data_IF_282694378519
#
_entry.id   IF_282694378519
#
_cell.length_a   1.000
_cell.length_b   1.000
_cell.length_c   1.000
_cell.angle_alpha   90.00
_cell.angle_beta   90.00
_cell.angle_gamma   90.00
#
_symmetry.space_group_name_H-M   'P 1'
#
loop_
_entity.id
_entity.type
_entity.pdbx_description
1 polymer ?
#
# COMPACT_ATOMS: atom_id res chain seq x y z
N UNK A 1 -0.96 0.66 35.43
CA UNK A 1 -0.41 -0.48 35.12
C UNK A 1 -1.34 -0.93 34.27
N UNK A 2 -2.84 -1.85 34.65
CA UNK A 2 -3.27 -2.22 33.65
C UNK A 2 -3.55 -1.18 32.22
N UNK A 3 -3.35 0.24 32.28
CA UNK A 3 -3.59 0.71 30.87
C UNK A 3 -2.16 0.63 30.33
N UNK A 4 -0.77 0.41 30.59
CA UNK A 4 0.51 0.20 29.92
C UNK A 4 0.48 -0.85 29.59
N UNK A 5 -0.11 -2.25 29.91
CA UNK A 5 -0.40 -2.82 29.31
C UNK A 5 -1.26 -3.23 27.78
N UNK A 6 -2.12 -2.62 27.87
CA UNK A 6 -2.78 -2.38 26.76
C UNK A 6 -2.44 -1.49 25.53
N UNK A 7 -1.32 -0.33 26.11
CA UNK A 7 -0.25 0.47 25.16
C UNK A 7 0.35 -0.55 24.21
N UNK A 8 1.41 -1.18 25.35
CA UNK A 8 2.10 -1.88 24.69
C UNK A 8 1.78 -3.18 23.71
N UNK A 9 0.48 -3.65 23.71
CA UNK A 9 -0.26 -4.68 23.14
C UNK A 9 -0.58 -3.91 21.69
N UNK A 10 -1.35 -2.75 21.81
CA UNK A 10 -1.64 -1.81 20.25
C UNK A 10 -0.43 -1.69 19.51
N UNK A 11 0.36 -1.02 20.31
CA UNK A 11 2.22 -0.86 19.68
C UNK A 11 2.74 -1.94 18.85
N UNK A 12 2.43 -3.18 19.32
CA UNK A 12 3.23 -4.06 19.23
C UNK A 12 1.93 -4.57 17.87
N UNK A 13 0.78 -5.29 17.75
CA UNK A 13 -0.23 -4.89 17.14
C UNK A 13 0.35 -4.10 15.61
N UNK A 14 0.13 -2.72 15.97
CA UNK A 14 0.71 -1.71 14.99
C UNK A 14 1.74 -2.02 14.22
N UNK A 15 2.93 -2.77 14.55
CA UNK A 15 4.15 -3.18 14.25
C UNK A 15 4.00 -4.19 13.20
N UNK A 16 3.41 -5.06 13.43
CA UNK A 16 2.95 -5.73 12.90
C UNK A 16 2.05 -5.93 11.71
N UNK A 17 0.94 -5.04 11.21
CA UNK A 17 -0.04 -4.29 10.83
C UNK A 17 0.97 -3.46 9.95
N UNK A 18 1.98 -2.68 10.26
CA UNK A 18 3.13 -1.76 9.57
C UNK A 18 3.59 -2.67 8.40
N UNK A 19 4.56 -3.75 9.15
CA UNK A 19 4.96 -4.62 8.18
C UNK A 19 4.04 -5.88 7.00
N UNK A 20 2.99 -6.19 7.34
CA UNK A 20 2.09 -6.46 6.54
C UNK A 20 1.58 -5.01 5.53
N UNK A 21 1.37 -4.04 5.69
CA UNK A 21 0.84 -3.10 4.55
C UNK A 21 2.27 -3.00 4.13
N UNK A 22 3.24 -2.89 4.31
CA UNK A 22 4.81 -2.77 3.40
C UNK A 22 4.88 -3.97 3.25
N UNK A 23 4.82 -5.16 2.93
CA UNK A 23 4.39 -6.44 2.15
C UNK A 23 3.71 -6.32 1.22
N UNK A 24 2.30 -5.85 1.76
CA UNK A 24 1.39 -5.92 0.47
C UNK A 24 1.59 -4.75 -0.41
N UNK A 25 2.24 -3.55 -0.29
CA UNK A 25 2.59 -2.24 -0.90
C UNK A 25 4.18 -2.89 -2.18
N UNK A 26 4.54 -3.80 -1.78
CA UNK A 26 5.70 -4.41 -2.21
C UNK A 26 5.37 -5.37 -3.27
N UNK A 27 4.46 -6.09 -2.86
CA UNK A 27 3.72 -6.77 -3.63
C UNK A 27 2.97 -6.17 -5.02
N UNK A 28 2.18 -4.92 -5.08
CA UNK A 28 1.63 -3.96 -5.59
C UNK A 28 2.51 -3.27 -6.58
N UNK A 29 3.95 -3.06 -6.19
CA UNK A 29 4.82 -2.80 -6.63
C UNK A 29 5.53 -3.56 -7.75
N UNK A 30 5.69 -4.74 -7.13
CA UNK A 30 6.43 -6.03 -8.05
C UNK A 30 5.59 -5.81 -9.38
N UNK A 31 4.02 -6.29 -9.17
CA UNK A 31 2.86 -6.07 -9.97
C UNK A 31 3.48 -4.92 -11.38
N UNK A 32 3.65 -3.74 -10.78
CA UNK A 32 3.65 -2.40 -11.54
C UNK A 32 5.12 -2.52 -12.34
N UNK A 33 6.00 -2.74 -11.53
CA UNK A 33 7.19 -3.68 -12.58
C UNK A 33 7.00 -4.54 -13.92
N UNK A 34 6.03 -5.79 -13.49
CA UNK A 34 5.84 -6.41 -14.53
C UNK A 34 5.07 -6.08 -15.56
N UNK A 35 3.68 -4.80 -15.19
CA UNK A 35 3.01 -4.09 -16.04
C UNK A 35 3.90 -2.90 -16.82
N UNK A 36 4.74 -2.24 -16.35
CA UNK A 36 5.90 -1.84 -16.97
C UNK A 36 6.53 -2.63 -17.83
N UNK A 37 7.66 -3.43 -17.45
CA UNK A 37 8.32 -4.13 -18.47
C UNK A 37 7.29 -4.32 -20.01
N UNK A 38 6.07 -4.85 -19.51
CA UNK A 38 5.33 -5.17 -21.10
C UNK A 38 4.52 -3.87 -21.42
N UNK A 39 4.27 -3.20 -21.23
CA UNK A 39 3.66 -1.87 -21.75
C UNK A 39 4.59 -0.14 -21.82
N UNK A 40 5.77 -0.52 -21.16
CA UNK A 40 6.94 0.40 -21.50
C UNK A 40 6.81 1.39 -20.66
N UNK A 41 5.18 1.88 -19.63
CA UNK A 41 5.53 2.70 -18.37
C UNK A 41 4.34 2.46 -17.55
N UNK A 42 4.14 3.21 -16.23
CA UNK A 42 3.40 2.78 -15.47
C UNK A 42 2.50 3.26 -16.09
N UNK A 43 1.17 2.68 -15.18
CA UNK A 43 -0.19 3.54 -15.10
C UNK A 43 -0.39 4.89 -14.77
N UNK A 44 -0.44 5.98 -15.65
CA UNK A 44 -0.68 7.40 -15.29
C UNK A 44 -2.17 7.35 -15.21
N UNK A 45 -1.99 7.35 -13.19
CA UNK A 45 -3.23 7.77 -12.85
C UNK A 45 -3.15 7.96 -11.39
N UNK A 46 -4.49 8.33 -10.62
CA UNK A 46 -4.07 9.04 -9.43
C UNK A 46 -5.45 7.76 -8.68
N UNK A 47 -5.97 6.86 -9.12
CA UNK A 47 -7.09 6.04 -8.46
C UNK A 47 -6.32 4.71 -8.56
N UNK A 48 -6.49 4.11 -7.30
CA UNK A 48 -6.22 2.46 -6.42
C UNK A 48 -7.16 1.39 -7.14
N UNK A 49 -8.67 1.87 -7.68
CA UNK A 49 -9.45 1.06 -7.94
C UNK A 49 -9.02 0.96 -9.49
N UNK A 50 -8.36 1.66 -10.23
CA UNK A 50 -8.01 1.57 -11.58
C UNK A 50 -6.89 0.66 -11.92
N UNK A 51 -6.03 0.44 -10.41
CA UNK A 51 -4.51 -0.01 -10.46
C UNK A 51 -5.08 -1.41 -9.98
N UNK A 52 -5.63 -1.47 -9.31
CA UNK A 52 -6.29 -2.89 -9.09
C UNK A 52 -6.66 -3.64 -10.09
N UNK A 53 -7.78 -3.12 -10.61
CA UNK A 53 -8.60 -3.87 -12.18
C UNK A 53 -7.85 -4.17 -13.13
N UNK A 54 -6.58 -3.11 -12.94
CA UNK A 54 -5.66 -3.48 -14.33
C UNK A 54 -4.73 -4.69 -14.19
N UNK A 55 -4.01 -4.95 -12.73
CA UNK A 55 -3.07 -5.55 -12.36
C UNK A 55 -3.75 -7.53 -12.00
N UNK A 56 -4.86 -6.90 -11.76
CA UNK A 56 -5.25 -8.77 -11.39
C UNK A 56 -6.52 -9.02 -12.85
N UNK A 57 -6.40 -10.32 -12.40
CA UNK A 57 -5.62 -11.26 -12.24
C UNK A 57 -3.93 -11.34 -12.44
N UNK A 58 -3.80 -10.99 -13.61
CA UNK A 58 -2.74 -10.88 -14.68
C UNK A 58 -1.51 -10.91 -13.81
N UNK A 59 -1.22 -9.85 -13.55
CA UNK A 59 -0.14 -8.70 -12.60
C UNK A 59 -0.28 -9.41 -10.94
N UNK A 60 -1.28 -9.21 -10.22
CA UNK A 60 -1.57 -9.47 -9.07
C UNK A 60 -2.64 -10.44 -9.24
N UNK A 61 -2.30 -11.76 -8.38
CA UNK A 61 -3.42 -12.46 -8.50
C UNK A 61 -4.83 -12.12 -7.37
N UNK A 62 -4.17 -11.70 -6.14
CA UNK A 62 -4.66 -11.58 -4.91
C UNK A 62 -5.33 -10.03 -5.10
N UNK A 63 -6.49 -9.65 -4.74
CA UNK A 63 -7.02 -8.48 -4.84
C UNK A 63 -6.77 -7.77 -3.35
N UNK A 64 -5.67 -6.54 -3.73
CA UNK A 64 -5.64 -5.46 -2.44
C UNK A 64 -6.11 -4.32 -2.59
N UNK A 65 -7.24 -4.14 -1.95
CA UNK A 65 -7.70 -2.59 -1.78
C UNK A 65 -7.70 -1.57 -0.84
N UNK A 66 -8.01 -2.33 0.51
CA UNK A 66 -7.29 -1.89 1.93
C UNK A 66 -5.74 -2.13 2.53
N UNK A 67 -5.96 -1.23 3.51
CA UNK A 67 -4.77 -1.59 4.62
C UNK A 67 -5.13 -2.06 6.08
N UNK A 68 -4.17 -2.94 6.54
CA UNK A 68 -4.19 -3.74 8.02
C UNK A 68 -5.19 -2.33 8.89
N UNK A 69 -5.40 -1.53 8.58
CA UNK A 69 -6.86 -0.58 9.56
C UNK A 69 -7.62 0.03 8.49
N UNK A 70 -7.82 -0.51 7.61
CA UNK A 70 -9.26 -0.77 7.08
C UNK A 70 -9.40 0.48 6.25
N UNK A 71 -8.16 1.53 5.44
CA UNK A 71 -8.22 2.31 4.59
C UNK A 71 -7.76 1.78 3.21
N UNK A 72 -8.25 2.98 2.32
CA UNK A 72 -7.85 2.39 0.76
C UNK A 72 -6.49 2.73 0.75
N UNK A 73 -5.48 1.84 0.37
CA UNK A 73 -4.34 2.72 -0.44
C UNK A 73 -4.53 3.26 -1.30
N UNK A 74 -3.12 4.04 -1.16
CA UNK A 74 -3.29 5.24 -2.53
C UNK A 74 -2.40 5.20 -3.56
N UNK A 75 -2.41 5.58 -4.57
CA UNK A 75 -1.61 5.85 -5.78
C UNK A 75 -1.32 6.55 -6.80
N UNK A 76 -0.14 7.39 -7.03
CA UNK A 76 -0.28 8.17 -7.92
C UNK A 76 1.11 7.63 -8.41
N UNK A 77 0.46 7.48 -10.48
CA UNK A 77 1.55 6.99 -11.02
C UNK A 77 1.80 7.99 -12.11
N UNK A 78 2.76 7.75 -12.75
CA UNK A 78 3.36 9.06 -13.86
C UNK A 78 4.03 7.89 -14.85
N UNK A 79 4.57 8.29 -15.80
CA UNK A 79 4.87 7.10 -16.97
C UNK A 79 6.13 6.45 -16.40
N UNK A 80 6.98 7.45 -15.64
CA UNK A 80 8.17 6.58 -15.35
C UNK A 80 8.96 6.52 -13.71
N UNK A 81 7.70 6.56 -12.87
CA UNK A 81 7.31 6.75 -11.48
C UNK A 81 5.83 6.39 -10.86
N UNK A 82 6.27 5.79 -9.39
CA UNK A 82 4.92 5.85 -8.59
C UNK A 82 5.18 5.76 -7.19
N UNK A 83 4.45 6.34 -7.01
CA UNK A 83 3.95 6.14 -4.47
C UNK A 83 2.90 5.76 -4.41
N UNK A 84 3.13 4.63 -4.04
CA UNK A 84 1.78 3.66 -3.42
C UNK A 84 2.04 3.80 -1.75
N UNK A 85 1.24 3.79 -1.12
CA UNK A 85 1.07 4.76 0.31
C UNK A 85 -0.25 4.11 1.29
N UNK A 86 -0.07 3.75 2.38
CA UNK A 86 -0.64 3.18 3.30
C UNK A 86 -0.93 4.98 4.34
N UNK A 87 -2.24 5.12 4.62
CA UNK A 87 -2.27 6.21 5.81
C UNK A 87 -2.19 5.63 7.40
N UNK A 88 -1.65 4.48 7.28
CA UNK A 88 -0.74 3.99 8.92
C UNK A 88 -2.37 3.83 9.73
N UNK A 89 -1.92 3.64 11.10
CA UNK A 89 -2.53 3.40 12.21
C UNK A 89 -3.66 4.63 12.23
N UNK A 90 -3.00 5.85 12.24
CA UNK A 90 -3.89 7.10 12.36
C UNK A 90 -5.17 7.28 11.35
N UNK A 91 -4.76 7.06 10.09
CA UNK A 91 -5.67 6.66 9.26
C UNK A 91 -5.69 8.34 8.36
N UNK A 92 -4.45 9.11 8.36
CA UNK A 92 -4.82 10.05 8.09
C UNK A 92 -3.63 10.10 7.18
N UNK A 93 -4.14 10.71 5.73
CA UNK A 93 -2.93 10.92 4.88
C UNK A 93 -1.40 12.22 4.78
N UNK A 94 -0.57 11.75 4.44
CA UNK A 94 0.78 12.41 4.87
C UNK A 94 0.98 12.66 6.10
N UNK A 95 0.98 11.62 7.13
CA UNK A 95 1.36 11.76 8.36
C UNK A 95 2.46 10.76 8.68
N UNK A 96 3.17 11.19 9.68
CA UNK A 96 4.25 10.13 9.99
C UNK A 96 4.60 8.46 9.92
N UNK A 97 3.05 8.38 10.41
CA UNK A 97 3.25 7.26 10.27
C UNK A 97 2.62 6.28 8.75
N UNK A 98 2.26 7.05 7.86
CA UNK A 98 2.70 6.43 6.51
C UNK A 98 3.31 5.32 6.24
N UNK A 99 2.54 4.06 5.47
CA UNK A 99 4.26 3.16 4.98
C UNK A 99 3.86 3.53 3.47
N UNK A 100 4.98 4.06 3.35
CA UNK A 100 5.33 3.94 1.52
C UNK A 100 6.42 3.51 0.87
N UNK A 101 5.76 3.52 -0.72
CA UNK A 101 7.19 2.29 -1.34
C UNK A 101 6.88 3.38 -2.72
N UNK A 102 7.75 4.02 -2.99
CA UNK A 102 8.15 4.46 -4.42
C UNK A 102 9.57 4.15 -5.07
N UNK A 103 8.80 4.28 -7.14
CA UNK A 103 9.58 4.18 -7.62
C UNK A 103 10.45 5.69 -8.58
#
# INVERSE_FOLDING_TARGET
>A
RRWEDVDLLVKALNVEKTARARAELESIATALESYRREHGAYLEEKSEARLVDLLNPRYLARVIRVDPWHQPYEYEGARASFVLRSSGPDGKPNTSDDVTVTH
#
